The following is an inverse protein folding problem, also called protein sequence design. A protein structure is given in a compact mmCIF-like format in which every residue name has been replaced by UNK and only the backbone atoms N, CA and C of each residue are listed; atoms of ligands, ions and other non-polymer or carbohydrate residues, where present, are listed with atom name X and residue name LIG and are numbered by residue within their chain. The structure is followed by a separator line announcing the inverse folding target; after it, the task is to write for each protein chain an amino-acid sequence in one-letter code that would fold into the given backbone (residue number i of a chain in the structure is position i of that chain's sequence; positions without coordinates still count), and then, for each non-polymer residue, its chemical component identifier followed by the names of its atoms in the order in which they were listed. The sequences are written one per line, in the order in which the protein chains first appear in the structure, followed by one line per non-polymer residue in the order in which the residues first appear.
data_IF_074947841747
#
_entry.id   IF_074947841747
#
_cell.length_a   1.000
_cell.length_b   1.000
_cell.length_c   1.000
_cell.angle_alpha   90.00
_cell.angle_beta   90.00
_cell.angle_gamma   90.00
#
_symmetry.space_group_name_H-M   'P 1'
#
loop_
_entity.id
_entity.type
_entity.pdbx_description
1 polymer ?
#
# COMPACT_ATOMS: atom_id res chain seq x y z
N UNK A 1 0.78 -22.37 -16.48
CA UNK A 1 1.38 -20.89 -16.38
C UNK A 1 0.23 -20.19 -15.81
N UNK A 2 -0.97 -19.58 -15.10
CA UNK A 2 -1.95 -18.86 -15.32
C UNK A 2 -0.88 -17.59 -15.80
N UNK A 3 -1.55 -16.93 -16.31
CA UNK A 3 -1.26 -15.73 -16.86
C UNK A 3 -1.39 -14.70 -15.32
N UNK A 4 -0.25 -14.29 -14.94
CA UNK A 4 -0.60 -13.48 -13.66
C UNK A 4 -0.86 -12.55 -13.66
N UNK A 5 -1.15 -11.78 -14.66
CA UNK A 5 -1.06 -9.95 -15.47
C UNK A 5 -2.50 -10.78 -15.99
N UNK A 6 -3.95 -9.90 -15.18
CA UNK A 6 -5.04 -9.45 -16.30
C UNK A 6 -5.10 -8.06 -16.51
N UNK A 7 -3.88 -8.14 -17.36
CA UNK A 7 -3.35 -6.85 -18.35
C UNK A 7 -4.38 -6.03 -18.84
N UNK A 8 -5.50 -7.12 -19.26
CA UNK A 8 -6.61 -6.36 -20.15
C UNK A 8 -7.60 -5.19 -19.87
N UNK A 9 -7.15 -5.05 -18.20
CA UNK A 9 -7.74 -3.72 -17.79
C UNK A 9 -6.93 -2.99 -17.87
N UNK A 10 -6.13 -2.79 -18.13
CA UNK A 10 -5.03 -1.65 -18.23
C UNK A 10 -5.02 -1.44 -20.03
N UNK A 11 -5.76 -0.05 -20.41
CA UNK A 11 -5.38 0.17 -21.71
C UNK A 11 -4.35 -0.37 -22.88
N UNK A 12 -4.91 -0.65 -24.26
CA UNK A 12 -4.24 -0.68 -24.94
C UNK A 12 -2.86 0.04 -24.84
N UNK A 13 -1.15 -0.93 -25.22
CA UNK A 13 0.30 -0.22 -25.00
C UNK A 13 0.32 0.65 -26.19
N UNK A 14 0.23 2.21 -25.54
CA UNK A 14 0.74 3.05 -26.87
C UNK A 14 2.34 2.46 -27.78
N UNK A 15 2.80 3.22 -28.76
CA UNK A 15 3.48 3.10 -29.33
C UNK A 15 5.31 3.06 -28.90
N UNK A 16 4.90 4.09 -27.58
CA UNK A 16 6.12 4.97 -27.01
C UNK A 16 6.10 4.04 -25.88
N UNK A 17 5.28 3.47 -24.87
CA UNK A 17 4.89 1.93 -24.19
C UNK A 17 5.50 1.23 -24.57
N UNK A 18 5.25 0.43 -25.78
CA UNK A 18 5.94 -0.82 -26.42
C UNK A 18 7.59 -0.28 -26.53
N UNK A 19 7.84 -0.11 -26.71
CA UNK A 19 9.40 0.60 -26.73
C UNK A 19 9.81 0.61 -25.81
N UNK A 20 9.51 1.35 -24.27
CA UNK A 20 10.14 1.32 -23.35
C UNK A 20 10.57 -0.48 -22.71
N UNK A 21 8.99 -0.72 -22.97
CA UNK A 21 8.79 -2.46 -22.64
C UNK A 21 9.98 -2.73 -23.23
N UNK A 22 10.40 -3.09 -24.53
CA UNK A 22 11.94 -3.30 -25.20
C UNK A 22 12.76 -3.45 -24.99
N UNK A 23 12.93 -2.08 -24.63
CA UNK A 23 14.40 -1.74 -23.71
C UNK A 23 14.60 -2.21 -22.53
N UNK A 24 13.36 -1.93 -21.64
CA UNK A 24 13.51 -2.54 -20.43
C UNK A 24 14.10 -3.84 -20.42
N UNK A 25 13.37 -4.74 -20.86
CA UNK A 25 13.24 -6.04 -21.00
C UNK A 25 14.76 -6.62 -21.64
N UNK A 26 15.04 -6.14 -22.19
CA UNK A 26 16.68 -6.35 -23.10
C UNK A 26 17.68 -5.65 -21.83
N UNK A 27 17.47 -4.32 -21.68
CA UNK A 27 18.43 -4.15 -20.59
C UNK A 27 18.43 -5.06 -19.21
N UNK A 28 17.01 -5.47 -18.82
CA UNK A 28 16.92 -6.45 -17.51
C UNK A 28 17.65 -7.84 -18.02
N UNK A 29 17.72 -8.33 -19.37
CA UNK A 29 18.46 -9.61 -19.83
C UNK A 29 19.95 -9.77 -19.99
N UNK A 30 20.10 -8.40 -20.15
CA UNK A 30 22.06 -8.51 -19.93
C UNK A 30 22.63 -8.28 -18.79
N UNK A 31 21.60 -8.01 -17.72
CA UNK A 31 22.07 -7.96 -16.24
C UNK A 31 21.69 -8.91 -15.80
N UNK A 32 20.59 -9.77 -15.71
CA UNK A 32 20.11 -11.05 -14.86
C UNK A 32 20.97 -12.54 -15.89
N UNK A 33 22.10 -12.89 -15.42
CA UNK A 33 22.39 -14.10 -16.41
C UNK A 33 21.44 -15.82 -15.87
N UNK A 34 20.76 -15.63 -14.89
CA UNK A 34 19.49 -16.58 -14.23
C UNK A 34 18.47 -16.44 -15.62
N UNK A 35 18.52 -17.96 -16.24
CA UNK A 35 17.12 -17.83 -16.91
C UNK A 35 16.09 -18.06 -16.58
N UNK A 36 15.49 -18.22 -15.16
CA UNK A 36 14.01 -18.26 -14.63
C UNK A 36 14.18 -16.93 -14.50
N UNK A 37 15.11 -16.03 -13.69
CA UNK A 37 14.73 -14.73 -13.49
C UNK A 37 14.65 -13.89 -15.00
N UNK A 38 15.24 -14.25 -15.96
CA UNK A 38 14.58 -13.45 -17.20
C UNK A 38 13.20 -13.70 -17.81
N UNK A 39 12.74 -15.00 -17.88
CA UNK A 39 11.52 -15.35 -17.66
C UNK A 39 10.45 -13.93 -17.03
N UNK A 40 10.82 -13.42 -15.99
CA UNK A 40 9.86 -12.44 -15.45
C UNK A 40 10.30 -11.15 -16.17
N UNK A 41 11.28 -10.79 -17.06
CA UNK A 41 11.64 -9.53 -17.43
C UNK A 41 10.56 -8.82 -18.31
N UNK A 42 9.64 -9.55 -19.09
CA UNK A 42 8.72 -8.66 -19.45
C UNK A 42 7.53 -8.54 -18.96
N UNK A 43 7.47 -9.46 -17.53
CA UNK A 43 6.29 -8.70 -16.25
C UNK A 43 6.59 -7.49 -15.36
N UNK A 44 8.05 -7.56 -14.82
CA UNK A 44 9.21 -6.62 -14.71
C UNK A 44 8.78 -5.43 -15.31
N UNK A 45 9.33 -5.47 -16.49
CA UNK A 45 9.37 -4.04 -17.26
C UNK A 45 7.65 -3.45 -17.53
N UNK A 46 6.59 -4.66 -17.33
CA UNK A 46 5.14 -3.92 -17.82
C UNK A 46 4.93 -2.94 -16.66
N UNK A 47 5.26 -2.38 -15.40
CA UNK A 47 4.84 -2.14 -14.07
C UNK A 47 5.42 -1.01 -14.05
N UNK A 48 7.26 -0.83 -14.62
CA UNK A 48 7.99 0.47 -15.13
C UNK A 48 7.62 0.84 -15.91
N UNK A 49 6.92 0.77 -17.42
CA UNK A 49 6.46 1.26 -18.46
C UNK A 49 5.37 1.66 -18.23
N UNK A 50 4.46 1.43 -17.78
CA UNK A 50 3.26 2.02 -17.04
C UNK A 50 2.99 3.03 -16.24
N UNK A 51 4.25 2.99 -15.45
CA UNK A 51 5.08 4.22 -14.78
C UNK A 51 5.57 5.34 -15.50
N UNK A 52 6.41 5.14 -15.97
CA UNK A 52 6.73 5.93 -16.96
C UNK A 52 6.04 6.74 -17.70
N UNK A 53 5.79 5.99 -18.58
CA UNK A 53 4.49 6.25 -19.73
C UNK A 53 3.31 7.52 -18.69
N UNK A 54 2.56 7.25 -17.05
CA UNK A 54 1.98 7.64 -16.42
C UNK A 54 2.88 9.06 -16.12
N UNK A 55 4.11 9.33 -15.78
CA UNK A 55 4.72 10.40 -15.54
C UNK A 55 5.05 11.14 -16.25
N UNK A 56 5.46 10.17 -17.38
CA UNK A 56 6.37 11.23 -18.76
C UNK A 56 5.12 12.24 -19.03
N UNK A 57 3.93 11.61 -19.49
CA UNK A 57 2.76 12.13 -19.69
C UNK A 57 2.31 13.06 -18.69
N UNK A 58 2.13 13.01 -17.63
CA UNK A 58 1.94 14.00 -16.55
C UNK A 58 3.38 15.33 -16.43
N UNK A 59 4.34 14.89 -16.69
CA UNK A 59 5.50 15.95 -16.76
C UNK A 59 5.42 16.70 -17.89
N UNK A 60 5.05 15.99 -19.02
CA UNK A 60 5.28 16.85 -20.30
C UNK A 60 3.40 17.93 -20.15
N UNK A 61 2.79 17.72 -19.42
CA UNK A 61 1.67 18.20 -19.42
C UNK A 61 1.62 19.35 -18.48
N UNK A 62 2.02 19.11 -17.18
CA UNK A 62 2.01 20.00 -15.90
C UNK A 62 3.68 19.75 -15.02
N UNK A 63 4.39 20.21 -15.69
CA UNK A 63 6.22 19.79 -15.23
C UNK A 63 6.17 20.55 -14.02
N UNK A 64 5.62 21.62 -13.52
CA UNK A 64 5.88 22.12 -12.21
C UNK A 64 4.87 21.49 -11.19
N UNK A 65 4.08 20.82 -11.35
CA UNK A 65 3.28 19.89 -10.39
C UNK A 65 4.01 18.79 -10.52
N UNK A 66 4.65 18.23 -11.29
CA UNK A 66 5.45 17.18 -11.08
C UNK A 66 6.36 17.07 -10.35
N UNK A 67 7.28 18.23 -10.14
CA UNK A 67 8.20 18.51 -9.41
C UNK A 67 7.47 18.41 -8.08
N UNK A 68 6.66 19.06 -7.81
CA UNK A 68 5.50 18.89 -6.52
C UNK A 68 5.46 17.34 -6.01
N UNK A 69 5.27 16.86 -7.03
CA UNK A 69 4.63 15.26 -6.47
C UNK A 69 6.26 14.65 -6.33
N UNK A 70 7.08 15.04 -6.68
CA UNK A 70 8.65 14.38 -6.78
C UNK A 70 9.17 14.78 -5.20
N UNK A 71 8.53 16.24 -4.92
CA UNK A 71 9.29 16.58 -3.59
C UNK A 71 8.41 15.92 -2.34
N UNK A 72 7.02 15.45 -2.48
CA UNK A 72 6.40 14.72 -1.52
C UNK A 72 6.86 13.40 -1.76
N UNK A 73 7.57 12.44 -2.79
CA UNK A 73 7.94 11.45 -2.72
C UNK A 73 9.41 11.51 -1.80
N UNK A 74 10.30 12.36 -1.87
CA UNK A 74 11.35 12.73 -1.42
C UNK A 74 11.00 12.98 0.00
N UNK A 75 10.34 13.81 0.80
CA UNK A 75 9.26 14.06 1.82
C UNK A 75 8.82 12.63 2.68
N UNK A 76 8.15 11.95 1.58
CA UNK A 76 8.14 9.68 2.55
C UNK A 76 9.54 9.22 2.32
N UNK A 77 10.36 9.45 1.52
CA UNK A 77 11.40 9.18 1.47
C UNK A 77 12.45 9.18 3.23
N UNK A 78 12.23 10.27 3.23
CA UNK A 78 12.92 10.89 4.24
C UNK A 78 12.09 10.69 5.63
N UNK A 79 10.85 10.68 6.20
CA UNK A 79 10.03 10.37 7.13
C UNK A 79 10.32 8.80 7.24
N UNK A 80 10.21 7.85 6.81
CA UNK A 80 10.20 6.34 6.34
C UNK A 80 11.51 6.18 6.71
N UNK A 81 12.74 6.47 6.26
CA UNK A 81 13.88 5.83 6.30
C UNK A 81 14.15 6.20 7.53
N UNK A 82 14.10 7.70 7.90
CA UNK A 82 14.52 8.40 9.23
C UNK A 82 13.51 7.21 10.83
N UNK A 83 12.57 7.00 10.35
CA UNK A 83 11.83 6.13 10.85
C UNK A 83 12.31 4.80 11.29
N UNK A 84 12.35 4.09 9.87
CA UNK A 84 13.14 2.88 10.07
C UNK A 84 14.33 2.80 11.01
N UNK A 85 15.31 4.00 10.96
CA UNK A 85 16.43 4.02 11.16
C UNK A 85 16.56 3.91 12.95
N UNK A 86 15.27 4.91 13.43
CA UNK A 86 15.17 4.79 14.72
C UNK A 86 14.62 3.82 15.35
N UNK A 87 14.16 3.08 14.69
CA UNK A 87 13.15 1.64 15.05
C UNK A 87 14.19 0.52 15.36
N UNK A 88 15.12 0.61 15.85
CA UNK A 88 16.40 -0.20 16.19
C UNK A 88 16.07 -0.59 17.87
N UNK A 89 14.90 -0.82 17.94
CA UNK A 89 14.27 -1.05 19.39
C UNK A 89 15.10 -2.73 19.97
N UNK A 90 15.32 -2.48 20.69
CA UNK A 90 15.23 -4.20 21.46
C UNK A 90 13.83 -4.83 21.51
N UNK A 91 12.60 -4.62 21.21
CA UNK A 91 10.90 -5.41 21.24
C UNK A 91 10.42 -4.64 19.84
N UNK A 92 9.41 -5.00 19.58
CA UNK A 92 8.21 -4.66 18.28
C UNK A 92 7.08 -5.42 18.85
N UNK A 93 5.90 -5.07 18.41
CA UNK A 93 4.49 -5.40 18.35
C UNK A 93 4.60 -6.68 17.24
N UNK A 94 4.03 -7.77 18.08
CA UNK A 94 3.91 -9.37 16.55
C UNK A 94 2.36 -8.91 16.44
N UNK A 95 2.44 -8.51 15.65
CA UNK A 95 0.87 -8.69 14.93
C UNK A 95 -0.30 -9.07 14.02
N UNK A 96 1.14 -10.16 13.16
CA UNK A 96 1.07 -11.08 12.57
C UNK A 96 0.36 -12.32 13.14
N UNK A 97 -1.19 -12.47 12.80
CA UNK A 97 -1.69 -13.68 13.77
C UNK A 97 -1.73 -14.86 12.86
N UNK A 98 -2.26 -15.82 13.49
CA UNK A 98 -2.53 -17.15 12.53
C UNK A 98 -3.91 -17.11 11.75
N UNK A 99 -4.33 -16.08 11.50
CA UNK A 99 -5.51 -15.63 10.68
C UNK A 99 -4.68 -14.95 9.70
N UNK A 100 -3.75 -14.05 9.92
CA UNK A 100 -2.97 -13.80 8.66
C UNK A 100 -1.87 -15.06 7.95
N UNK A 101 -1.65 -16.01 8.97
CA UNK A 101 -0.79 -16.78 8.76
C UNK A 101 -1.27 -18.32 7.63
N UNK A 102 -3.06 -17.95 8.09
CA UNK A 102 -3.60 -18.77 7.48
C UNK A 102 -3.79 -18.46 5.54
N UNK A 103 -3.56 -17.35 5.15
CA UNK A 103 -3.65 -16.93 4.37
C UNK A 103 -2.54 -17.41 3.56
N UNK A 104 -2.82 -18.36 2.15
CA UNK A 104 -1.74 -18.64 1.48
C UNK A 104 -0.85 -17.83 0.84
N UNK A 105 0.73 -18.13 0.67
CA UNK A 105 1.45 -17.11 0.34
C UNK A 105 1.58 -16.94 -0.95
N UNK A 106 0.99 -16.38 -1.19
CA UNK A 106 1.50 -15.99 -3.29
C UNK A 106 2.41 -14.83 -3.59
N UNK A 107 3.22 -15.20 -4.24
CA UNK A 107 4.83 -14.00 -4.25
C UNK A 107 4.21 -13.31 -5.58
N UNK A 108 3.68 -14.52 -6.86
CA UNK A 108 3.27 -13.57 -7.70
C UNK A 108 1.99 -12.19 -7.95
N UNK A 109 1.60 -12.19 -6.76
CA UNK A 109 0.57 -11.33 -6.47
C UNK A 109 1.10 -9.90 -6.47
N UNK A 110 2.91 -9.95 -6.09
CA UNK A 110 3.47 -8.43 -6.00
C UNK A 110 3.65 -7.51 -7.44
N UNK A 111 3.26 -7.99 -8.69
CA UNK A 111 2.55 -7.06 -9.59
C UNK A 111 1.44 -6.02 -9.09
N UNK A 112 0.69 -5.94 -8.14
CA UNK A 112 -0.49 -5.71 -7.76
C UNK A 112 0.06 -4.41 -6.23
N UNK A 113 1.06 -5.22 -5.59
CA UNK A 113 1.56 -4.10 -4.80
C UNK A 113 2.80 -2.78 -5.82
N UNK A 114 3.34 -3.60 -6.72
CA UNK A 114 4.36 -2.59 -7.15
C UNK A 114 3.43 -1.46 -8.21
N UNK A 115 1.98 -1.56 -8.20
CA UNK A 115 1.50 -0.13 -9.19
C UNK A 115 1.12 0.75 -8.46
N UNK A 116 1.48 1.23 -7.44
CA UNK A 116 1.28 1.82 -5.82
C UNK A 116 2.09 3.62 -6.70
N UNK A 117 3.55 3.44 -7.08
CA UNK A 117 3.63 4.26 -7.53
C UNK A 117 2.91 5.07 -9.16
N UNK A 118 2.55 4.21 -9.67
CA UNK A 118 1.85 3.98 -11.14
C UNK A 118 0.59 4.47 -10.76
N UNK A 119 -0.57 4.25 -9.78
CA UNK A 119 -1.35 4.59 -9.30
C UNK A 119 -1.14 6.18 -9.13
N UNK A 120 -0.37 6.43 -8.13
CA UNK A 120 0.10 8.00 -7.84
C UNK A 120 0.23 8.78 -8.66
N UNK A 121 0.88 8.22 -9.77
CA UNK A 121 1.08 9.09 -11.11
C UNK A 121 -0.17 9.44 -11.61
N UNK A 122 -1.17 8.65 -11.81
CA UNK A 122 -2.47 8.77 -12.88
C UNK A 122 -3.20 9.76 -12.14
N UNK A 123 -3.47 9.50 -10.27
CA UNK A 123 -4.02 10.33 -9.36
C UNK A 123 -3.42 11.62 -9.92
N UNK A 124 -1.92 12.02 -9.85
CA UNK A 124 -1.60 13.07 -9.59
C UNK A 124 -2.16 13.94 -10.60
N UNK A 125 -1.77 13.62 -12.11
CA UNK A 125 -2.17 13.72 -13.44
C UNK A 125 -3.96 14.07 -13.31
N UNK A 126 -4.77 13.26 -12.73
CA UNK A 126 -6.10 13.46 -12.81
C UNK A 126 -6.19 14.45 -12.02
N UNK A 127 -5.90 15.29 -10.84
CA UNK A 127 -5.87 16.55 -9.94
C UNK A 127 -5.30 17.23 -10.23
N UNK A 128 -4.28 17.21 -11.30
CA UNK A 128 -3.85 18.25 -12.14
C UNK A 128 -4.47 18.99 -12.96
N UNK A 129 -5.17 18.38 -13.78
CA UNK A 129 -6.13 18.28 -14.85
C UNK A 129 -7.16 18.83 -14.54
N UNK A 130 -7.79 18.53 -13.57
CA UNK A 130 -9.38 18.40 -12.49
C UNK A 130 -9.70 19.50 -11.74
N UNK A 131 -8.39 20.19 -11.64
CA UNK A 131 -8.51 21.27 -10.11
C UNK A 131 -7.51 22.30 -10.37
N UNK A 132 -7.75 23.30 -9.81
CA UNK A 132 -6.69 23.90 -9.98
C UNK A 132 -5.75 24.23 -9.01
N UNK A 133 -4.97 25.24 -9.14
CA UNK A 133 -3.17 24.80 -8.12
C UNK A 133 -3.24 24.92 -6.55
N UNK A 134 -4.51 25.32 -6.00
CA UNK A 134 -4.60 25.63 -4.62
C UNK A 134 -5.32 23.87 -4.34
N UNK A 135 -6.07 23.65 -4.86
CA UNK A 135 -6.86 22.61 -4.82
C UNK A 135 -5.62 21.37 -4.69
N UNK A 136 -4.76 21.47 -5.71
CA UNK A 136 -4.02 20.58 -6.51
C UNK A 136 -3.02 20.31 -4.60
N UNK A 137 -2.34 21.36 -4.88
CA UNK A 137 -1.18 21.80 -3.34
C UNK A 137 -1.94 21.11 -2.01
N UNK A 138 -3.54 21.55 -1.99
CA UNK A 138 -4.49 20.56 -0.82
C UNK A 138 -4.51 19.20 -0.72
N UNK A 139 -4.82 18.46 -1.81
CA UNK A 139 -4.34 17.63 -1.55
C UNK A 139 -2.99 16.71 -1.55
N UNK A 140 -1.95 17.26 -2.50
CA UNK A 140 -0.89 16.81 -1.81
C UNK A 140 -0.79 16.44 -0.52
N UNK A 141 -0.59 17.99 0.18
CA UNK A 141 -0.58 17.94 1.56
C UNK A 141 -1.14 16.82 2.31
N UNK A 142 -1.98 16.12 2.01
CA UNK A 142 -2.98 15.00 2.66
C UNK A 142 -2.07 14.11 2.45
N UNK A 143 -1.02 14.18 1.17
CA UNK A 143 -0.30 12.54 1.50
C UNK A 143 1.38 13.30 2.55
N UNK A 144 1.08 14.44 2.35
CA UNK A 144 2.46 14.89 3.46
C UNK A 144 1.82 14.65 4.73
N UNK A 145 0.60 14.70 5.14
CA UNK A 145 0.06 14.65 6.33
C UNK A 145 -0.01 12.77 7.10
N UNK A 146 -0.03 11.90 5.83
CA UNK A 146 0.54 10.86 5.74
C UNK A 146 1.36 10.14 6.29
N UNK A 147 2.55 10.68 5.69
CA UNK A 147 4.05 10.51 5.74
C UNK A 147 4.34 10.56 7.07
N UNK A 148 3.63 12.05 7.80
CA UNK A 148 3.67 12.76 9.11
C UNK A 148 3.61 11.94 10.14
N UNK A 149 1.88 11.47 10.17
CA UNK A 149 1.48 10.57 11.08
C UNK A 149 1.76 9.11 11.25
N UNK A 150 2.23 8.44 10.13
CA UNK A 150 2.58 6.95 10.21
C UNK A 150 3.85 7.32 10.76
N UNK A 151 5.05 8.40 10.82
CA UNK A 151 6.30 8.27 10.94
C UNK A 151 6.29 8.50 12.43
N UNK A 152 5.04 9.10 13.07
CA UNK A 152 4.91 8.90 14.33
C UNK A 152 4.23 8.10 14.86
N UNK A 153 3.59 6.83 14.57
CA UNK A 153 3.12 5.89 14.74
C UNK A 153 4.15 4.99 14.65
N UNK A 154 4.99 4.79 13.84
CA UNK A 154 6.49 3.63 13.71
C UNK A 154 7.19 4.30 14.71
N UNK A 155 7.60 5.37 14.98
CA UNK A 155 8.67 5.81 16.14
C UNK A 155 7.80 5.02 17.31
N UNK A 156 6.31 5.00 17.82
CA UNK A 156 5.61 4.92 19.46
C UNK A 156 5.56 3.62 19.07
N UNK A 157 4.76 2.72 18.08
CA UNK A 157 4.15 1.41 18.40
C UNK A 157 5.18 0.51 16.92
N UNK A 158 6.43 0.09 17.65
CA UNK A 158 7.15 -0.09 16.32
C UNK A 158 6.57 -1.29 16.25
N UNK A 159 6.13 -2.15 14.90
CA UNK A 159 5.61 -3.42 14.81
C UNK A 159 6.66 -4.56 13.80
N UNK A 160 6.50 -5.62 13.65
CA UNK A 160 7.12 -6.73 12.37
C UNK A 160 6.03 -7.42 12.55
N UNK A 161 6.33 -7.54 10.94
CA UNK A 161 5.80 -8.58 9.86
C UNK A 161 6.98 -9.69 9.91
N UNK A 162 6.72 -11.32 9.31
CA UNK A 162 7.65 -12.09 9.25
C UNK A 162 7.93 -11.70 7.63
N UNK A 163 9.51 -12.42 7.34
CA UNK A 163 9.63 -12.43 5.69
C UNK A 163 9.72 -13.32 5.10
N UNK A 164 8.66 -13.82 4.48
CA UNK A 164 9.16 -14.94 3.23
C UNK A 164 9.83 -14.93 2.18
N UNK A 165 10.89 -14.94 2.45
CA UNK A 165 11.74 -14.83 1.17
C UNK A 165 12.20 -16.10 0.16
N UNK A 166 11.59 -17.29 0.43
CA UNK A 166 11.88 -18.68 -0.11
C UNK A 166 10.85 -18.28 -1.63
N UNK A 167 11.33 -17.50 -2.43
CA UNK A 167 10.35 -17.46 -3.64
C UNK A 167 11.44 -17.19 -4.98
N UNK A 168 10.96 -17.38 -6.05
CA UNK A 168 11.39 -16.67 -7.40
C UNK A 168 11.34 -15.52 -7.62
N UNK A 169 10.72 -14.74 -7.39
CA UNK A 169 9.65 -13.38 -7.35
C UNK A 169 10.76 -12.38 -7.63
N UNK A 170 11.40 -11.62 -8.55
CA UNK A 170 12.53 -10.68 -8.49
C UNK A 170 11.75 -9.12 -8.01
N UNK A 171 10.58 -8.94 -8.66
CA UNK A 171 9.82 -7.99 -7.77
C UNK A 171 9.58 -7.70 -6.62
N UNK A 172 9.24 -8.95 -5.88
CA UNK A 172 9.11 -9.14 -4.45
C UNK A 172 10.48 -8.94 -3.74
N UNK A 173 11.25 -9.63 -4.32
CA UNK A 173 12.90 -9.50 -3.71
C UNK A 173 13.52 -8.21 -3.09
N UNK A 174 13.11 -7.32 -4.65
CA UNK A 174 13.67 -5.74 -4.37
C UNK A 174 12.72 -5.05 -3.59
N UNK A 175 11.05 -5.08 -3.74
CA UNK A 175 10.31 -4.53 -2.74
C UNK A 175 11.13 -5.24 -1.07
N UNK A 176 11.32 -6.33 -0.78
CA UNK A 176 11.84 -6.97 0.49
C UNK A 176 13.26 -6.28 0.48
N UNK A 177 13.66 -5.70 0.01
CA UNK A 177 15.06 -5.42 0.20
C UNK A 177 14.68 -3.57 0.45
N UNK A 178 14.15 -3.20 -0.24
CA UNK A 178 13.52 -1.94 -0.20
C UNK A 178 13.02 -1.49 1.43
N UNK A 179 12.29 -2.50 1.40
CA UNK A 179 10.76 -2.26 2.41
C UNK A 179 11.27 -3.15 3.40
N UNK A 180 11.49 -2.54 5.15
CA UNK A 180 11.88 -3.43 6.12
C UNK A 180 10.80 -4.32 6.80
N UNK A 181 11.07 -5.69 7.48
CA UNK A 181 9.99 -6.26 7.85
C UNK A 181 9.55 -5.36 9.03
N UNK A 182 10.12 -4.23 9.48
CA UNK A 182 9.25 -3.64 10.48
C UNK A 182 8.79 -2.63 10.11
N UNK A 183 7.93 -1.84 11.24
CA UNK A 183 6.82 -0.46 10.84
C UNK A 183 5.69 -0.79 9.65
N UNK A 184 5.52 -1.87 9.82
CA UNK A 184 4.30 -2.43 9.20
C UNK A 184 3.04 -1.85 9.26
N UNK A 185 2.78 -1.24 10.45
CA UNK A 185 1.76 -0.65 11.03
C UNK A 185 1.74 0.45 11.15
N UNK A 186 0.68 1.77 10.59
CA UNK A 186 -0.24 1.27 9.35
C UNK A 186 0.71 0.81 8.16
N UNK A 187 -0.30 0.39 7.28
CA UNK A 187 0.23 0.24 6.07
C UNK A 187 0.17 1.08 4.87
N UNK A 188 1.04 2.18 4.74
CA UNK A 188 1.36 3.12 3.76
C UNK A 188 0.93 3.03 2.70
N UNK A 189 1.09 1.64 1.96
CA UNK A 189 0.30 0.76 0.50
C UNK A 189 -1.20 1.04 0.85
N UNK A 190 -2.26 0.75 1.89
CA UNK A 190 -3.25 0.88 2.15
C UNK A 190 -3.67 1.94 2.27
N UNK A 191 -3.11 2.94 3.27
CA UNK A 191 -3.26 4.35 3.48
C UNK A 191 -3.33 5.31 2.27
N UNK A 192 -2.14 5.43 1.27
CA UNK A 192 -2.44 6.01 0.12
C UNK A 192 -3.45 5.13 -0.78
N UNK A 193 -3.75 4.33 -1.22
CA UNK A 193 -4.67 3.62 -2.10
C UNK A 193 -6.16 4.30 -1.90
N UNK A 194 -6.25 4.14 -0.22
CA UNK A 194 -7.70 4.16 0.37
C UNK A 194 -7.74 6.33 0.09
N UNK A 195 -7.03 6.79 0.28
CA UNK A 195 -6.90 8.04 0.50
C UNK A 195 -6.74 8.58 -0.93
N UNK A 196 -6.08 8.02 -2.20
CA UNK A 196 -6.68 7.68 -3.71
C UNK A 196 -7.79 7.77 -4.18
N UNK A 197 -8.67 5.98 -3.51
CA UNK A 197 -9.73 5.85 -3.86
C UNK A 197 -10.69 7.28 -3.53
N UNK A 198 -11.00 7.60 -2.49
CA UNK A 198 -11.49 8.80 -1.85
C UNK A 198 -11.64 10.13 -2.52
N UNK A 199 -10.02 10.74 -2.89
CA UNK A 199 -10.45 11.93 -3.49
C UNK A 199 -10.26 12.05 -4.96
N UNK A 200 -9.89 10.50 -5.75
CA UNK A 200 -10.68 10.27 -6.69
C UNK A 200 -11.93 10.18 -6.73
N UNK A 201 -12.78 9.97 -5.77
CA UNK A 201 -14.49 10.01 -5.76
C UNK A 201 -15.12 10.79 -6.07
N UNK A 202 -14.65 11.70 -4.57
CA UNK A 202 -15.28 12.87 -3.83
C UNK A 202 -14.76 14.49 -3.98
N UNK A 203 -13.63 13.98 -4.42
CA UNK A 203 -12.78 15.59 -4.59
C UNK A 203 -12.69 15.84 -6.26
N UNK A 204 -12.24 15.02 -7.19
CA UNK A 204 -11.82 14.76 -8.46
C UNK A 204 -13.36 14.23 -9.15
N UNK A 205 -14.11 13.92 -8.59
CA UNK A 205 -15.15 13.24 -9.17
C UNK A 205 -15.12 12.20 -10.59
N UNK A 206 -13.79 11.51 -10.38
CA UNK A 206 -13.33 10.65 -11.84
C UNK A 206 -14.97 9.51 -12.20
N UNK A 207 -15.37 9.25 -11.19
CA UNK A 207 -16.69 8.37 -11.37
C UNK A 207 -17.69 9.21 -12.67
N UNK A 208 -17.94 10.43 -12.85
CA UNK A 208 -18.42 11.14 -14.03
C UNK A 208 -17.43 11.78 -15.01
N UNK A 209 -16.25 12.14 -14.29
CA UNK A 209 -15.42 12.81 -15.16
C UNK A 209 -14.25 12.43 -16.30
N UNK A 210 -13.99 10.71 -15.48
CA UNK A 210 -13.34 10.29 -16.18
C UNK A 210 -13.16 8.83 -16.12
N UNK A 211 -14.18 8.00 -16.32
CA UNK A 211 -14.63 6.80 -15.69
C UNK A 211 -13.99 5.80 -15.93
N UNK A 212 -13.03 5.94 -17.17
CA UNK A 212 -11.56 4.87 -17.12
C UNK A 212 -10.30 5.22 -16.19
N UNK A 213 -10.12 6.52 -15.87
CA UNK A 213 -9.55 7.10 -14.78
C UNK A 213 -10.07 5.83 -12.93
N UNK A 214 -11.20 5.83 -13.52
CA UNK A 214 -11.84 5.65 -12.18
C UNK A 214 -11.88 4.00 -11.77
N UNK A 215 -11.91 3.72 -12.97
CA UNK A 215 -11.96 1.79 -12.80
C UNK A 215 -10.64 1.20 -12.41
N UNK A 216 -9.42 1.91 -13.24
CA UNK A 216 -8.36 2.16 -13.12
C UNK A 216 -7.82 2.30 -11.07
N UNK A 217 -8.20 3.30 -11.21
CA UNK A 217 -7.67 3.41 -9.45
C UNK A 217 -8.99 2.55 -8.63
N UNK A 218 -10.39 2.28 -8.58
CA UNK A 218 -10.89 1.42 -8.03
C UNK A 218 -10.37 -0.17 -8.53
N UNK A 219 -9.97 -0.62 -9.26
CA UNK A 219 -9.51 -1.85 -9.77
C UNK A 219 -7.90 -2.15 -9.39
N UNK A 220 -7.54 -1.15 -8.81
CA UNK A 220 -5.50 -1.09 -8.15
C UNK A 220 -5.74 -0.95 -6.79
N UNK A 221 -6.90 -0.17 -6.08
CA UNK A 221 -7.15 -0.24 -4.90
C UNK A 221 -7.31 -1.81 -4.13
N UNK A 222 -8.50 -1.98 -4.62
CA UNK A 222 -8.58 -3.58 -4.48
C UNK A 222 -7.84 -4.58 -4.52
N UNK A 223 -6.73 -4.54 -5.77
CA UNK A 223 -5.91 -5.22 -5.95
C UNK A 223 -4.62 -5.38 -4.78
N UNK A 224 -4.48 -4.12 -4.86
CA UNK A 224 -3.46 -3.97 -3.31
C UNK A 224 -3.31 -3.97 -2.01
N UNK A 225 -5.22 -4.20 -1.80
CA UNK A 225 -5.52 -4.95 -0.30
C UNK A 225 -5.36 -6.84 -0.61
N UNK A 226 -5.52 -6.84 -1.23
CA UNK A 226 -5.45 -8.47 -1.32
C UNK A 226 -3.70 -9.22 -1.66
N UNK A 227 -2.98 -7.84 -2.09
CA UNK A 227 -1.69 -8.60 -3.07
C UNK A 227 -0.73 -7.92 -1.41
N UNK A 228 -0.93 -6.81 -1.12
CA UNK A 228 -0.33 -7.05 0.66
C UNK A 228 -0.68 -7.76 1.64
N UNK A 229 -1.62 -8.84 1.55
CA UNK A 229 -1.86 -10.12 2.07
C UNK A 229 -1.31 -11.00 1.33
N UNK A 230 -1.27 -11.30 0.56
CA UNK A 230 -1.25 -12.69 -0.62
C UNK A 230 0.67 -12.62 -0.46
N UNK A 231 1.14 -11.16 -0.46
CA UNK A 231 2.44 -11.21 -1.03
C UNK A 231 3.11 -11.56 0.79
N UNK A 232 2.52 -11.50 1.92
CA UNK A 232 3.11 -11.32 3.46
C UNK A 232 3.65 -10.02 3.92
N UNK A 233 3.38 -9.32 3.08
CA UNK A 233 3.88 -7.36 3.45
C UNK A 233 3.08 -6.43 5.12
N UNK A 234 1.90 -6.98 4.92
CA UNK A 234 0.91 -6.76 5.63
C UNK A 234 0.24 -7.53 6.16
N UNK A 235 0.16 -7.36 7.50
CA UNK A 235 -1.07 -7.85 8.49
C UNK A 235 -2.67 -7.43 8.13
N UNK A 236 -3.52 -8.20 8.85
CA UNK A 236 -5.13 -8.07 7.89
C UNK A 236 -4.91 -6.37 9.40
N UNK A 237 -4.55 -6.16 10.72
CA UNK A 237 -4.14 -5.11 11.65
C UNK A 237 -3.93 -4.00 10.75
N UNK A 238 -2.60 -4.45 10.27
CA UNK A 238 -1.85 -3.03 9.54
C UNK A 238 -3.18 -2.33 8.10
N UNK A 239 -3.63 -3.14 7.35
CA UNK A 239 -4.67 -2.98 6.81
C UNK A 239 -5.66 -2.24 6.95
N UNK A 240 -6.62 -2.30 8.56
CA UNK A 240 -7.58 -1.93 8.91
C UNK A 240 -7.37 -0.44 9.86
N UNK A 241 -5.60 -0.27 10.04
CA UNK A 241 -5.31 0.75 10.51
C UNK A 241 -4.60 1.67 9.51
N UNK A 242 -4.33 1.55 7.99
CA UNK A 242 -3.80 2.21 7.19
C UNK A 242 -5.38 2.61 6.78
N UNK A 243 -6.39 2.01 6.60
CA UNK A 243 -7.76 2.82 6.23
C UNK A 243 -8.04 3.83 7.32
N UNK A 244 -7.74 3.43 8.65
CA UNK A 244 -7.65 4.66 9.26
C UNK A 244 -7.13 5.63 9.22
N UNK A 245 -6.28 5.66 8.97
CA UNK A 245 -5.17 6.85 9.05
C UNK A 245 -5.28 7.23 7.51
N UNK A 246 -5.91 6.96 6.49
CA UNK A 246 -6.39 7.63 6.16
C UNK A 246 -7.47 8.17 6.11
N UNK A 247 -8.63 8.01 6.75
CA UNK A 247 -9.87 8.48 6.75
C UNK A 247 -9.65 9.82 8.07
N UNK A 248 -8.27 9.40 8.92
CA UNK A 248 -8.39 10.69 9.72
C UNK A 248 -7.93 11.24 8.81
N UNK A 249 -7.06 11.18 8.11
CA UNK A 249 -6.33 12.70 7.15
C UNK A 249 -7.47 12.84 6.26
N UNK A 250 -7.89 12.40 5.52
CA UNK A 250 -9.50 12.89 4.95
C UNK A 250 -10.67 13.46 5.50
N UNK A 251 -10.95 12.85 6.54
CA UNK A 251 -11.76 14.52 7.64
C UNK A 251 -11.01 15.17 7.62
N UNK A 252 -9.93 15.40 8.50
CA UNK A 252 -9.88 16.53 8.52
C UNK A 252 -9.25 17.60 7.41
N UNK A 253 -8.86 17.20 6.28
CA UNK A 253 -9.02 18.00 4.84
C UNK A 253 -10.03 18.52 4.46
N UNK A 254 -11.07 17.33 4.10
CA UNK A 254 -12.42 17.54 3.54
C UNK A 254 -13.32 17.46 4.17
N UNK A 255 -13.26 17.99 5.39
CA UNK A 255 -14.32 17.36 6.80
C UNK A 255 -15.80 17.29 5.56
N UNK A 256 -16.07 18.10 4.90
CA UNK A 256 -17.61 17.81 4.36
C UNK A 256 -18.10 16.79 3.55
N UNK A 257 -17.06 15.98 3.16
CA UNK A 257 -17.04 14.80 2.21
C UNK A 257 -16.81 13.85 3.03
N UNK A 258 -18.12 12.38 2.36
CA UNK A 258 -18.27 11.30 3.44
C UNK A 258 -16.94 10.58 2.96
N UNK A 259 -16.20 10.02 3.95
CA UNK A 259 -15.25 8.87 3.79
C UNK A 259 -15.97 7.45 3.66
N UNK A 260 -14.94 6.73 2.42
CA UNK A 260 -15.28 5.41 1.94
C UNK A 260 -14.53 4.59 2.63
N UNK A 261 -14.56 4.17 3.52
CA UNK A 261 -13.70 2.93 4.16
C UNK A 261 -13.43 1.38 3.47
N UNK A 262 -14.20 1.27 1.71
CA UNK A 262 -13.85 0.27 0.96
C UNK A 262 -14.54 -1.00 1.76
N UNK A 263 -15.09 -1.04 2.86
CA UNK A 263 -15.92 -2.40 3.65
C UNK A 263 -17.03 -2.66 2.52
N UNK A 264 -17.52 -1.72 1.95
CA UNK A 264 -18.51 -2.38 0.53
C UNK A 264 -18.18 -3.13 -0.13
N UNK A 265 -17.29 -2.97 -0.38
CA UNK A 265 -16.46 -3.92 -1.77
C UNK A 265 -16.09 -5.66 -0.92
N UNK A 266 -15.71 -5.48 0.13
CA UNK A 266 -15.39 -6.76 0.96
C UNK A 266 -16.07 -8.23 0.57
N UNK A 267 -17.66 -7.47 0.49
CA UNK A 267 -18.55 -8.95 -0.42
C UNK A 267 -17.81 -9.53 -1.30
N UNK A 268 -17.69 -8.91 -2.54
CA UNK A 268 -17.52 -9.13 -3.88
C UNK A 268 -15.67 -9.43 -3.83
N UNK A 269 -14.90 -8.55 -3.52
CA UNK A 269 -13.76 -9.77 -2.83
C UNK A 269 -13.09 -10.57 -2.04
N UNK A 270 -14.33 -10.99 -1.39
CA UNK A 270 -14.43 -12.46 -0.86
C UNK A 270 -14.78 -13.35 -1.68
N UNK A 271 -15.88 -13.10 -2.47
CA UNK A 271 -16.37 -14.03 -3.27
C UNK A 271 -15.05 -14.28 -4.68
N UNK A 272 -13.72 -13.61 -4.80
CA UNK A 272 -13.10 -13.24 -5.67
C UNK A 272 -11.83 -14.05 -4.71
N UNK A 273 -11.95 -13.99 -3.71
CA UNK A 273 -10.48 -14.26 -2.57
C UNK A 273 -10.84 -15.26 -1.75
N UNK A 274 -11.56 -16.21 -1.56
CA UNK A 274 -12.07 -16.72 -0.33
C UNK A 274 -11.25 -17.11 0.95
N UNK A 275 -10.04 -17.31 0.34
CA UNK A 275 -9.21 -17.13 1.42
C UNK A 275 -8.61 -16.02 2.03
N UNK A 276 -8.84 -14.96 1.79
CA UNK A 276 -8.48 -13.18 3.00
C UNK A 276 -10.21 -13.60 3.78
N UNK A 277 -9.83 -13.45 4.89
CA UNK A 277 -10.75 -13.37 6.08
C UNK A 277 -11.22 -11.76 6.28
N UNK A 278 -11.82 -10.95 5.00
CA UNK A 278 -12.24 -9.77 5.15
C UNK A 278 -12.92 -8.99 6.19
N UNK A 279 -13.47 -10.16 7.13
CA UNK A 279 -14.53 -9.80 8.09
C UNK A 279 -13.50 -9.13 9.54
N UNK A 280 -11.94 -10.00 9.20
CA UNK A 280 -11.27 -9.15 10.70
C UNK A 280 -11.09 -8.10 10.16
N UNK A 281 -10.73 -7.90 9.03
CA UNK A 281 -10.16 -6.09 8.70
C UNK A 281 -11.56 -5.38 8.83
N UNK A 282 -12.46 -5.63 8.79
CA UNK A 282 -14.03 -5.08 9.42
C UNK A 282 -13.78 -5.19 10.99
N UNK A 283 -13.85 -5.69 11.80
CA UNK A 283 -13.72 -5.88 13.36
C UNK A 283 -12.37 -5.18 13.35
N UNK A 284 -11.27 -5.13 13.16
CA UNK A 284 -9.87 -4.56 13.34
C UNK A 284 -10.04 -2.99 13.17
N UNK A 285 -10.68 -2.83 12.22
CA UNK A 285 -11.04 -0.96 11.92
C UNK A 285 -12.23 -0.69 13.00
N UNK A 286 -13.59 -1.29 12.83
CA UNK A 286 -14.32 -1.12 13.86
C UNK A 286 -14.20 -1.17 15.48
N UNK A 287 -12.98 -1.74 15.82
CA UNK A 287 -12.95 -1.91 17.01
C UNK A 287 -11.75 -0.72 17.33
N UNK A 288 -10.90 -0.05 16.17
CA UNK A 288 -9.77 0.90 16.14
C UNK A 288 -10.69 2.69 16.45
N UNK A 289 -11.62 2.52 15.61
CA UNK A 289 -12.64 3.26 15.54
C UNK A 289 -13.40 3.48 16.41
N UNK A 290 -13.79 2.47 17.36
CA UNK A 290 -14.41 2.70 18.59
C UNK A 290 -13.56 3.00 20.10
N UNK A 291 -12.43 3.24 19.57
CA UNK A 291 -11.17 3.26 20.25
C UNK A 291 -11.36 5.24 20.24
N UNK A 292 -11.38 5.47 18.69
CA UNK A 292 -10.94 6.77 18.40
C UNK A 292 -12.52 7.69 19.29
N UNK A 293 -13.28 7.01 18.91
CA UNK A 293 -14.74 7.73 20.01
C UNK A 293 -14.44 8.06 21.05
N UNK A 294 -13.84 7.24 21.80
CA UNK A 294 -13.33 7.05 23.40
C UNK A 294 -12.64 8.27 23.49
N UNK A 295 -11.45 8.50 23.11
CA UNK A 295 -9.80 8.75 23.22
C UNK A 295 -10.27 10.13 22.29
N UNK A 296 -9.78 11.35 22.92
CA UNK A 296 -8.82 12.55 22.22
C UNK A 296 -7.67 12.60 22.36
N UNK A 297 -7.05 11.32 21.86
CA UNK A 297 -5.92 11.52 21.61
C UNK A 297 -4.69 11.42 20.15
N UNK A 298 -3.80 11.48 20.02
CA UNK A 298 -3.05 11.75 18.93
C UNK A 298 -3.49 10.11 18.01
N UNK A 299 -2.63 10.50 17.13
CA UNK A 299 -3.22 8.90 16.20
C UNK A 299 -2.35 7.32 16.43
N UNK A 300 -1.32 8.01 17.28
CA UNK A 300 -0.09 7.47 17.93
C UNK A 300 -0.63 6.68 18.96
N UNK A 301 -0.94 7.25 19.85
CA UNK A 301 -1.41 6.99 20.64
C UNK A 301 -2.92 5.83 21.13
N UNK A 302 -3.71 6.13 19.98
CA UNK A 302 -4.89 5.38 19.56
C UNK A 302 -4.17 4.24 19.14
N UNK A 303 -3.46 3.88 17.99
CA UNK A 303 -2.73 2.97 17.55
C UNK A 303 -2.37 1.83 18.77
N UNK A 304 -1.15 2.66 19.93
CA UNK A 304 -1.34 1.89 20.78
C UNK A 304 -1.80 1.41 21.75
N UNK A 305 -3.23 2.28 22.09
CA UNK A 305 -3.89 1.31 22.60
C UNK A 305 -4.84 0.31 22.13
N UNK A 306 -4.91 0.15 20.89
CA UNK A 306 -5.97 -0.39 19.72
C UNK A 306 -4.52 -2.22 19.93
N UNK A 307 -3.31 -1.47 19.87
CA UNK A 307 -2.47 -3.00 20.29
C UNK A 307 -2.38 -3.72 21.15
N UNK A 308 -2.65 -3.11 22.30
CA UNK A 308 -2.51 -3.23 23.84
C UNK A 308 -4.10 -3.81 23.78
N UNK A 309 -5.35 -3.30 23.52
CA UNK A 309 -6.33 -3.48 23.97
C UNK A 309 -6.62 -5.27 22.98
N UNK A 310 -6.34 -4.91 22.04
CA UNK A 310 -5.93 -6.30 21.23
C UNK A 310 -5.11 -7.79 21.72
N UNK A 311 -4.31 -7.29 22.50
CA UNK A 311 -3.13 -8.26 23.57
C UNK A 311 -2.18 -8.33 22.32
N UNK A 312 -1.71 -7.55 21.51
CA UNK A 312 -0.69 -8.24 20.18
C UNK A 312 0.67 -8.38 21.75
N UNK A 313 1.35 -9.60 21.28
CA UNK A 313 2.28 -9.30 22.41
C UNK A 313 3.30 -8.70 21.64
N UNK A 314 4.79 -8.38 22.76
CA UNK A 314 5.67 -7.27 21.97
C UNK A 314 7.06 -8.80 21.91
N UNK A 315 7.77 -8.98 20.74
CA UNK A 315 8.75 -9.36 20.43
C UNK A 315 9.98 -9.36 20.86
N UNK A 316 11.09 -10.08 20.83
CA UNK A 316 12.76 -9.35 20.81
C UNK A 316 12.96 -8.94 19.31
N UNK A 317 13.78 -8.13 19.04
CA UNK A 317 14.03 -7.88 17.24
C UNK A 317 14.94 -8.75 16.63
N UNK A 318 15.14 -10.03 17.53
CA UNK A 318 16.22 -10.96 16.94
C UNK A 318 15.17 -12.18 17.09
N UNK A 319 14.30 -12.15 17.36
CA UNK A 319 13.02 -13.02 16.93
C UNK A 319 12.82 -13.88 15.46
N UNK A 320 13.17 -14.87 15.58
CA UNK A 320 12.82 -15.22 13.71
C UNK A 320 11.49 -15.13 12.98
N UNK A 321 10.91 -15.90 11.94
CA UNK A 321 9.71 -15.75 11.86
C UNK A 321 8.81 -16.60 12.59
N UNK A 322 7.68 -15.61 13.26
CA UNK A 322 6.35 -16.56 14.21
C UNK A 322 4.89 -15.61 13.55
N UNK A 323 4.20 -16.23 14.45
CA UNK A 323 2.96 -15.54 14.38
C UNK A 323 2.47 -15.62 15.82
N UNK A 324 0.98 -14.99 15.97
CA UNK A 324 0.45 -14.77 17.43
C UNK A 324 -1.04 -15.57 17.21
N UNK A 325 -0.76 -16.59 18.03
CA UNK A 325 -1.92 -17.57 17.67
C UNK A 325 -2.91 -16.75 19.05
N UNK A 326 -4.00 -16.05 18.81
CA UNK A 326 -4.70 -15.24 19.55
C UNK A 326 -5.83 -16.06 20.03
N UNK A 327 -5.74 -17.57 19.91
CA UNK A 327 -6.66 -17.86 20.40
C UNK A 327 -6.22 -18.75 21.71
N UNK A 328 -4.68 -19.33 21.67
CA UNK A 328 -4.08 -20.16 22.64
C UNK A 328 -3.23 -19.05 23.90
N UNK A 329 -2.90 -17.89 22.85
CA UNK A 329 -2.24 -16.48 23.64
C UNK A 329 -0.59 -16.93 23.70
N UNK A 330 -0.37 -17.68 22.19
CA UNK A 330 0.95 -18.44 22.29
C UNK A 330 1.92 -17.46 20.67
N UNK A 331 3.02 -17.49 21.61
CA UNK A 331 4.27 -17.27 19.89
C UNK A 331 4.31 -18.35 19.36
N UNK A 332 3.84 -18.85 17.67
CA UNK A 332 4.56 -19.78 17.25
C UNK A 332 5.42 -19.58 16.44
N UNK A 333 6.76 -20.39 16.28
CA UNK A 333 7.87 -20.01 15.36
C UNK A 333 7.90 -21.07 14.24
N UNK A 334 7.91 -20.60 12.97
CA UNK A 334 7.93 -21.47 11.59
C UNK A 334 9.25 -21.09 10.59
#
# INVERSE_FOLDING_TARGET
MRKIQDTRSFKKRSAFSRAIGKVLTYGYGLYVKDRELQKQAPEAARNMEILFERVCKFGAEHPKKLLSVLGTVNHWWNHYYNAQEKTKSDEHYLIYTQDDHAIPFRPEEDILYSYLPAQIALMAHAVARLTDDKQFAYVLRSFVQINIDASHIYNRCQTRMPRFKNHNRVSLSVVQYIDAPTNCCPSLHIAYSTLIYNVAQRVVQLPKKDPEAWESVQTSTEGMVNSVLYTKQHSLADIAIGILLAQTIFERRFNNLPFNNLMHLFPSMAANNPEIPYGRIRENYEHAIDIRKRQNGALDELVETYLKDKGFPKIPAKTGNCYYNDKSTEIVEF
#
